data_IF_596519589327
#
_entry.id   IF_596519589327
#
_cell.length_a   1.000
_cell.length_b   1.000
_cell.length_c   1.000
_cell.angle_alpha   90.00
_cell.angle_beta   90.00
_cell.angle_gamma   90.00
#
_symmetry.space_group_name_H-M   'P 1'
#
loop_
_entity.id
_entity.type
_entity.pdbx_description
1 polymer ?
#
# COMPACT_ATOMS: atom_id res chain seq x y z
N UNK A 1 -26.73 -26.05 -20.67
CA UNK A 1 -26.24 -24.80 -19.32
C UNK A 1 -25.48 -23.23 -20.16
N UNK A 2 -24.92 -23.26 -20.67
CA UNK A 2 -24.34 -22.55 -21.68
C UNK A 2 -25.23 -21.58 -22.34
N UNK A 3 -25.95 -21.89 -22.86
CA UNK A 3 -27.34 -20.89 -23.62
C UNK A 3 -27.87 -20.25 -22.65
N UNK A 4 -28.46 -21.03 -21.40
CA UNK A 4 -29.44 -20.42 -20.80
C UNK A 4 -28.39 -19.30 -19.69
N UNK A 5 -27.11 -19.72 -18.97
CA UNK A 5 -26.28 -18.85 -18.53
C UNK A 5 -25.73 -17.77 -19.05
N UNK A 6 -25.81 -17.75 -20.44
CA UNK A 6 -25.40 -16.36 -21.20
C UNK A 6 -26.71 -15.73 -21.62
N UNK A 7 -27.92 -16.57 -21.93
CA UNK A 7 -28.52 -15.79 -22.14
C UNK A 7 -29.69 -14.49 -20.88
N UNK A 8 -29.51 -15.22 -19.56
CA UNK A 8 -29.43 -14.73 -17.91
C UNK A 8 -28.22 -13.74 -17.94
N UNK A 9 -27.42 -14.27 -18.21
CA UNK A 9 -26.22 -13.07 -18.67
C UNK A 9 -26.23 -11.70 -18.86
N UNK A 10 -26.82 -11.56 -20.26
CA UNK A 10 -27.06 -10.80 -21.01
C UNK A 10 -28.46 -9.93 -20.84
N UNK A 11 -29.50 -10.83 -20.44
CA UNK A 11 -30.71 -10.07 -19.99
C UNK A 11 -30.75 -9.18 -18.61
N UNK A 12 -29.50 -9.48 -17.39
CA UNK A 12 -29.72 -9.37 -16.78
C UNK A 12 -28.49 -7.84 -16.16
N UNK A 13 -28.11 -7.85 -17.58
CA UNK A 13 -26.68 -6.77 -17.74
C UNK A 13 -25.49 -7.51 -16.51
N UNK A 14 -25.59 -8.75 -16.33
CA UNK A 14 -24.51 -9.11 -15.45
C UNK A 14 -23.38 -8.93 -15.75
N UNK A 15 -22.50 -8.86 -16.46
CA UNK A 15 -21.52 -8.37 -17.29
C UNK A 15 -21.14 -6.65 -16.90
N UNK A 16 -22.15 -5.82 -17.17
CA UNK A 16 -21.79 -4.85 -17.11
C UNK A 16 -22.16 -4.05 -15.23
N UNK A 17 -22.86 -4.69 -14.63
CA UNK A 17 -23.16 -4.86 -13.05
C UNK A 17 -21.71 -5.23 -12.35
N UNK A 18 -21.24 -6.40 -13.09
CA UNK A 18 -19.67 -6.91 -12.63
C UNK A 18 -18.93 -5.91 -12.49
N UNK A 19 -18.78 -5.28 -14.07
CA UNK A 19 -18.00 -3.91 -13.97
C UNK A 19 -17.94 -2.97 -13.04
N UNK A 20 -19.35 -2.72 -13.11
CA UNK A 20 -19.48 -1.63 -11.93
C UNK A 20 -19.41 -2.30 -10.65
N UNK A 21 -19.60 -3.00 -10.63
CA UNK A 21 -19.37 -3.16 -8.93
C UNK A 21 -17.67 -3.07 -8.51
N UNK A 22 -17.01 -3.62 -9.75
CA UNK A 22 -15.26 -3.82 -9.39
C UNK A 22 -14.80 -1.87 -9.57
N UNK A 23 -15.64 -1.03 -10.11
CA UNK A 23 -15.12 0.22 -10.05
C UNK A 23 -15.55 0.47 -9.12
N UNK A 24 -17.12 0.79 -8.32
CA UNK A 24 -17.59 0.68 -7.16
C UNK A 24 -15.91 0.49 -6.04
N UNK A 25 -16.05 -0.85 -6.05
CA UNK A 25 -15.23 -1.49 -4.85
C UNK A 25 -13.34 -0.32 -4.99
N UNK A 26 -13.06 -0.01 -6.48
CA UNK A 26 -11.78 0.32 -6.54
C UNK A 26 -11.70 1.70 -6.01
N UNK A 27 -12.96 2.27 -5.94
CA UNK A 27 -13.06 3.65 -5.80
C UNK A 27 -12.92 3.26 -4.34
N UNK A 28 -13.31 2.91 -3.48
CA UNK A 28 -13.58 2.82 -2.15
C UNK A 28 -12.28 2.16 -1.57
N UNK A 29 -11.52 1.78 -2.12
CA UNK A 29 -10.19 1.08 -1.45
C UNK A 29 -9.28 3.02 -1.93
N UNK A 30 -9.66 3.05 -2.87
CA UNK A 30 -9.03 4.26 -2.73
C UNK A 30 -8.89 5.43 -2.02
N UNK A 31 -9.89 5.42 -1.59
CA UNK A 31 -10.97 6.64 -0.55
C UNK A 31 -10.03 5.89 0.93
N UNK A 32 -9.85 4.98 0.80
CA UNK A 32 -9.25 4.04 2.28
C UNK A 32 -7.68 4.23 2.39
N UNK A 33 -7.17 4.25 1.04
CA UNK A 33 -5.73 3.90 0.89
C UNK A 33 -5.98 6.05 1.03
N UNK A 34 -6.64 6.85 0.87
CA UNK A 34 -5.93 8.31 0.73
C UNK A 34 -6.78 8.74 2.62
N UNK A 35 -7.79 8.37 2.55
CA UNK A 35 -7.96 8.46 4.68
C UNK A 35 -6.51 8.90 5.15
N UNK A 36 -5.98 7.44 5.27
CA UNK A 36 -4.41 6.88 5.97
C UNK A 36 -3.76 7.70 5.32
N UNK A 37 -3.80 7.68 4.05
CA UNK A 37 -2.31 8.79 3.86
C UNK A 37 -2.22 10.10 3.84
N UNK A 38 -3.48 10.66 3.69
CA UNK A 38 -3.52 11.93 4.53
C UNK A 38 -3.46 12.16 5.81
N UNK A 39 -3.74 11.14 6.75
CA UNK A 39 -3.61 10.92 8.29
C UNK A 39 -2.11 11.08 8.12
N UNK A 40 -1.54 10.31 7.49
CA UNK A 40 0.14 9.76 7.77
C UNK A 40 0.98 11.29 6.97
N UNK A 41 0.39 12.01 6.34
CA UNK A 41 0.55 13.34 6.26
C UNK A 41 0.83 14.28 7.04
N UNK A 42 -0.61 14.65 7.48
CA UNK A 42 -1.11 15.21 8.58
C UNK A 42 -0.41 15.20 10.00
N UNK A 43 0.04 13.92 10.44
CA UNK A 43 0.41 13.79 11.55
C UNK A 43 2.04 14.50 11.63
N UNK A 44 2.42 13.92 10.32
CA UNK A 44 4.07 14.33 10.11
C UNK A 44 4.44 15.52 9.02
N UNK A 45 4.02 16.52 9.38
CA UNK A 45 3.73 18.17 8.39
C UNK A 45 5.25 18.02 7.62
N UNK A 46 6.46 17.64 8.75
CA UNK A 46 8.05 18.12 8.69
C UNK A 46 8.20 16.96 7.55
N UNK A 47 7.90 16.20 7.10
CA UNK A 47 8.15 15.19 6.35
C UNK A 47 7.40 15.40 4.75
N UNK A 48 6.87 16.22 4.90
CA UNK A 48 6.15 16.86 3.46
C UNK A 48 6.19 17.96 3.43
N UNK A 49 5.89 18.32 1.92
CA UNK A 49 5.66 20.05 1.51
C UNK A 49 3.88 20.45 2.24
N UNK A 50 4.11 21.53 2.38
CA UNK A 50 2.27 21.62 2.53
C UNK A 50 0.96 21.67 1.48
N UNK A 51 0.19 20.73 1.89
CA UNK A 51 -0.49 20.55 0.63
C UNK A 51 -0.52 19.89 -0.84
N UNK A 52 0.34 18.56 -0.28
CA UNK A 52 0.70 17.12 -1.12
C UNK A 52 -0.32 16.34 -1.30
N UNK A 53 -1.21 16.36 -2.04
CA UNK A 53 -1.96 15.19 -2.91
C UNK A 53 -1.37 13.93 -3.46
N UNK A 54 -1.86 12.33 -2.95
CA UNK A 54 -1.47 11.56 -3.36
C UNK A 54 -1.61 10.99 -4.57
N UNK A 55 -0.46 10.53 -5.73
CA UNK A 55 -0.63 10.17 -7.05
C UNK A 55 -1.59 9.03 -6.64
N UNK A 56 -2.55 8.49 -7.62
CA UNK A 56 -3.47 6.99 -7.34
C UNK A 56 -2.53 6.66 -8.59
N UNK A 57 -2.39 5.04 -8.51
CA UNK A 57 -2.36 4.13 -9.11
C UNK A 57 -3.44 2.61 -9.20
N UNK A 58 -4.15 2.52 -10.20
CA UNK A 58 -4.79 0.99 -10.11
C UNK A 58 -4.01 0.18 -11.20
N UNK A 59 -3.68 -0.89 -11.41
CA UNK A 59 -3.31 -2.42 -11.98
C UNK A 59 -4.12 -3.68 -11.86
N UNK A 60 -4.90 -3.70 -12.09
CA UNK A 60 -5.34 -5.54 -13.16
C UNK A 60 -4.44 -5.95 -13.63
N UNK A 61 -3.52 -6.83 -12.96
CA UNK A 61 -2.59 -8.28 -13.77
C UNK A 61 -2.11 -9.35 -13.15
N UNK A 62 -2.62 -10.30 -14.09
CA UNK A 62 -2.11 -11.74 -13.67
C UNK A 62 -0.60 -12.16 -13.52
N UNK A 63 -0.17 -11.01 -12.44
CA UNK A 63 1.54 -11.02 -12.81
C UNK A 63 1.35 -11.68 -11.27
N UNK A 64 2.68 -11.66 -10.43
CA UNK A 64 3.17 -12.30 -9.18
C UNK A 64 2.35 -11.44 -8.20
N UNK A 65 1.93 -10.17 -8.64
CA UNK A 65 0.61 -8.96 -7.35
C UNK A 65 -0.80 -9.47 -8.95
N UNK A 66 -1.78 -10.35 -8.35
CA UNK A 66 -3.09 -10.69 -9.25
C UNK A 66 -3.79 -9.07 -9.39
N UNK A 67 -2.96 -7.98 -8.21
CA UNK A 67 -3.63 -6.69 -8.58
C UNK A 67 -3.08 -5.92 -7.58
N UNK A 68 -2.97 -4.73 -7.70
CA UNK A 68 -2.68 -3.37 -6.77
C UNK A 68 -3.55 -2.09 -6.70
N UNK A 69 -3.78 -1.77 -5.57
CA UNK A 69 -4.58 0.29 -5.65
C UNK A 69 -3.25 0.44 -4.39
N UNK A 70 -2.40 1.75 -4.74
CA UNK A 70 -1.83 2.47 -4.00
C UNK A 70 -1.53 4.08 -4.65
N UNK A 71 -1.39 5.10 -3.55
CA UNK A 71 -1.14 6.49 -3.74
C UNK A 71 0.58 6.17 -3.15
N UNK A 72 0.68 7.26 -4.11
CA UNK A 72 2.07 7.83 -3.84
C UNK A 72 2.26 9.58 -3.46
N UNK A 73 3.00 9.75 -2.03
CA UNK A 73 2.99 10.84 -1.98
C UNK A 73 4.30 11.46 -1.53
N UNK A 74 4.85 12.41 -2.33
CA UNK A 74 6.42 12.84 -2.69
C UNK A 74 7.13 13.41 -0.97
N UNK A 75 7.55 12.80 0.16
CA UNK A 75 8.05 13.95 0.52
C UNK A 75 9.33 14.64 0.18
N UNK A 76 9.33 15.99 1.31
CA UNK A 76 10.27 16.48 1.61
C UNK A 76 11.90 16.10 1.97
N UNK A 77 11.93 15.18 1.59
CA UNK A 77 13.31 14.33 1.91
C UNK A 77 13.61 13.52 0.66
N UNK A 78 15.37 13.50 0.91
CA UNK A 78 16.01 12.63 -0.55
C UNK A 78 16.95 11.66 0.13
N UNK A 79 17.09 10.62 -0.72
CA UNK A 79 17.93 9.74 -0.26
C UNK A 79 19.10 9.93 0.49
N UNK A 80 19.88 10.80 0.33
CA UNK A 80 20.86 11.30 0.74
C UNK A 80 21.14 12.80 -0.52
N UNK A 81 22.30 13.64 0.56
CA UNK A 81 22.41 14.82 -0.48
C UNK A 81 23.17 14.38 -1.53
N UNK A 82 23.78 13.17 -2.02
CA UNK A 82 25.05 12.90 -3.26
C UNK A 82 24.09 12.67 -4.03
N UNK A 83 22.91 11.49 -3.27
CA UNK A 83 22.32 11.03 -4.50
C UNK A 83 20.79 12.26 -5.46
N UNK A 84 20.17 12.97 -4.03
CA UNK A 84 19.48 13.65 -4.21
C UNK A 84 18.04 13.48 -4.67
N UNK A 85 17.63 11.86 -4.77
CA UNK A 85 16.59 11.09 -5.12
C UNK A 85 15.43 11.38 -3.98
N UNK A 86 14.46 11.68 -4.63
CA UNK A 86 13.22 12.39 -3.82
C UNK A 86 12.48 11.17 -3.04
N UNK A 87 12.12 11.22 -2.26
CA UNK A 87 11.39 9.73 -1.25
C UNK A 87 9.84 9.87 -1.64
N UNK A 88 9.32 8.65 -1.68
CA UNK A 88 7.75 9.03 -1.72
C UNK A 88 7.07 8.14 -0.63
N UNK A 89 6.60 8.45 0.02
CA UNK A 89 5.65 7.75 1.00
C UNK A 89 4.05 6.84 0.08
N UNK A 90 4.65 5.42 0.05
CA UNK A 90 4.08 4.72 -1.00
C UNK A 90 2.92 3.96 0.05
N UNK A 91 1.67 4.34 0.13
CA UNK A 91 0.66 3.82 0.65
C UNK A 91 -0.27 2.93 -0.31
N UNK A 92 -0.53 1.24 -0.04
CA UNK A 92 -0.83 0.50 -1.01
C UNK A 92 -2.13 -0.97 -0.63
N UNK A 93 -2.69 -1.63 -1.14
CA UNK A 93 -3.25 -2.51 -1.06
C UNK A 93 -2.59 -3.47 -2.13
N UNK A 94 -2.08 -4.11 -1.98
CA UNK A 94 -1.39 -5.60 -2.84
C UNK A 94 -2.88 -6.57 -2.34
N UNK A 95 -2.99 -7.35 -3.86
CA UNK A 95 -3.05 -8.60 -3.78
C UNK A 95 -1.96 -9.74 -4.26
N UNK A 96 -1.45 -10.46 -3.56
CA UNK A 96 -0.08 -10.91 -4.03
C UNK A 96 -0.53 -12.44 -3.63
N UNK A 97 0.42 -13.24 -3.84
CA UNK A 97 0.42 -14.47 -3.48
C UNK A 97 1.28 -14.88 -2.21
N UNK A 98 1.00 -15.49 -0.88
CA UNK A 98 1.10 -15.54 0.47
C UNK A 98 2.99 -15.64 -0.41
N UNK A 99 3.58 -16.86 -0.95
CA UNK A 99 4.73 -17.14 -1.13
C UNK A 99 5.52 -15.67 -1.48
N UNK A 100 5.40 -14.66 -2.01
CA UNK A 100 5.48 -13.55 -2.56
C UNK A 100 6.02 -12.46 -1.52
N UNK A 101 5.55 -12.79 -0.15
CA UNK A 101 5.98 -12.46 1.31
C UNK A 101 6.05 -13.45 2.33
N UNK A 102 6.64 -14.74 1.63
CA UNK A 102 7.21 -15.57 2.80
C UNK A 102 6.05 -15.89 3.44
N UNK A 103 5.22 -15.61 3.23
CA UNK A 103 3.86 -16.11 4.61
C UNK A 103 3.52 -17.54 4.23
N UNK A 104 2.91 -18.41 5.26
CA UNK A 104 2.76 -19.60 4.76
C UNK A 104 1.31 -19.69 6.10
N UNK A 105 1.03 -18.98 6.98
CA UNK A 105 -0.38 -18.68 7.84
C UNK A 105 -1.47 -18.43 6.79
N UNK A 106 -1.61 -17.63 5.39
CA UNK A 106 -2.34 -17.05 4.97
C UNK A 106 -2.92 -18.10 3.74
N UNK A 107 -4.28 -18.44 3.83
CA UNK A 107 -4.36 -19.49 2.81
C UNK A 107 -5.25 -18.35 1.37
N UNK A 108 -4.97 -18.83 0.29
CA UNK A 108 -5.27 -18.69 -0.39
C UNK A 108 -4.91 -17.01 -1.01
N UNK A 109 -5.42 -15.74 -1.56
CA UNK A 109 -4.68 -14.58 -1.57
C UNK A 109 -4.45 -13.61 -0.42
N UNK A 110 -2.87 -13.07 -0.23
CA UNK A 110 -2.23 -12.55 0.40
C UNK A 110 -2.68 -11.03 0.44
N UNK A 111 -3.99 -10.17 0.85
CA UNK A 111 -4.40 -8.90 1.43
C UNK A 111 -3.19 -7.85 1.68
N UNK A 112 -2.43 -7.43 1.20
CA UNK A 112 -1.20 -6.49 2.47
C UNK A 112 -1.88 -5.34 2.22
N UNK A 113 -2.51 -4.87 3.30
CA UNK A 113 -2.79 -3.37 3.45
C UNK A 113 -1.49 -3.16 4.13
N UNK A 114 -0.86 -1.99 3.15
CA UNK A 114 0.60 -1.20 3.63
C UNK A 114 1.30 -0.32 3.63
N UNK A 115 2.55 0.31 3.73
CA UNK A 115 3.34 1.25 3.72
C UNK A 115 4.29 0.64 3.11
N UNK A 116 5.54 1.55 2.02
CA UNK A 116 7.11 1.76 1.92
C UNK A 116 7.09 2.70 2.07
N UNK A 117 8.74 3.16 1.59
CA UNK A 117 9.42 4.59 1.17
C UNK A 117 9.97 3.96 0.14
N UNK A 118 9.95 5.04 -1.23
CA UNK A 118 10.72 4.88 -2.26
C UNK A 118 11.63 5.49 -2.10
N UNK A 119 12.92 4.72 -2.38
CA UNK A 119 14.21 5.51 -2.95
C UNK A 119 14.53 5.69 -1.63
N UNK A 120 14.03 4.59 -0.45
CA UNK A 120 14.93 4.64 1.32
C UNK A 120 16.18 4.40 1.30
N UNK A 121 17.04 5.33 1.73
CA UNK A 121 18.48 3.88 2.20
C UNK A 121 18.44 3.19 2.80
N UNK A 122 19.29 2.42 1.91
CA UNK A 122 18.94 0.85 3.09
C UNK A 122 19.45 0.70 4.41
N UNK A 123 20.22 1.97 4.85
CA UNK A 123 20.63 1.19 6.20
C UNK A 123 19.55 2.01 7.61
N UNK A 124 18.68 3.10 6.72
CA UNK A 124 17.72 3.51 7.64
C UNK A 124 16.69 2.09 7.49
N UNK A 125 16.48 1.73 6.59
CA UNK A 125 14.94 0.12 6.38
C UNK A 125 16.00 -0.71 7.07
N UNK A 126 17.12 -0.92 7.20
CA UNK A 126 17.32 -2.09 8.11
C UNK A 126 17.08 -1.72 9.35
N UNK A 127 17.42 -0.90 9.86
CA UNK A 127 17.49 -0.25 11.41
C UNK A 127 15.66 0.07 11.55
N UNK A 128 14.81 0.28 10.92
CA UNK A 128 13.48 0.45 10.99
C UNK A 128 12.86 -0.67 11.14
N UNK A 129 13.32 -2.10 10.04
CA UNK A 129 13.05 -3.13 10.38
C UNK A 129 13.18 -3.89 11.62
N UNK A 130 14.43 -3.66 11.88
CA UNK A 130 14.86 -4.42 13.23
C UNK A 130 14.19 -3.84 14.45
N UNK A 131 13.76 -2.24 14.52
CA UNK A 131 13.13 -1.74 15.61
C UNK A 131 11.48 -2.14 15.37
N UNK A 132 10.87 -2.28 14.18
CA UNK A 132 9.65 -3.04 14.20
C UNK A 132 9.07 -4.08 14.22
N UNK A 133 10.54 -5.06 14.89
CA UNK A 133 9.88 -6.46 15.66
C UNK A 133 9.09 -6.14 16.62
N UNK A 134 8.73 -5.10 17.74
CA UNK A 134 7.75 -5.21 18.17
C UNK A 134 6.81 -4.80 18.33
N UNK A 135 6.66 -4.72 16.69
CA UNK A 135 4.83 -4.56 16.21
C UNK A 135 4.18 -5.37 16.01
N UNK A 136 2.91 -5.15 15.34
CA UNK A 136 2.12 -6.18 14.80
C UNK A 136 2.37 -6.21 13.86
N UNK A 137 2.82 -5.49 12.94
CA UNK A 137 3.11 -5.56 11.24
C UNK A 137 4.22 -6.56 11.17
N UNK A 138 3.86 -6.67 9.75
CA UNK A 138 4.61 -7.52 9.01
C UNK A 138 5.82 -7.18 7.92
N UNK A 139 6.91 -7.21 8.05
CA UNK A 139 8.08 -6.88 7.01
C UNK A 139 8.37 -7.87 6.11
N UNK A 140 8.25 -7.48 4.60
CA UNK A 140 8.33 -8.50 3.56
C UNK A 140 9.54 -7.58 2.51
N UNK A 141 10.06 -8.09 2.29
CA UNK A 141 10.83 -7.62 0.74
C UNK A 141 9.71 -7.00 -0.62
N UNK A 142 9.81 -6.20 -1.32
CA UNK A 142 8.33 -5.71 -2.36
C UNK A 142 8.72 -6.38 -3.60
N UNK A 143 7.43 -7.02 -3.88
CA UNK A 143 7.96 -7.58 -5.01
C UNK A 143 7.95 -7.16 -6.35
N UNK A 144 8.63 -5.90 -6.82
CA UNK A 144 8.73 -5.30 -7.70
C UNK A 144 9.99 -4.47 -7.61
N UNK A 145 10.67 -4.42 -6.05
CA UNK A 145 12.03 -3.78 -5.97
C UNK A 145 12.90 -3.94 -5.03
N UNK A 146 13.60 -3.75 -4.39
CA UNK A 146 14.51 -4.00 -3.34
C UNK A 146 14.14 -3.29 -1.87
N UNK A 147 12.96 -2.81 -1.68
CA UNK A 147 12.58 -1.90 -0.46
C UNK A 147 11.63 -2.99 0.22
N UNK A 148 11.24 -2.40 1.47
CA UNK A 148 10.36 -3.48 2.33
C UNK A 148 9.09 -2.72 2.56
N UNK A 149 8.45 -3.62 2.39
CA UNK A 149 6.87 -3.15 3.08
C UNK A 149 6.58 -3.71 4.36
N UNK A 150 6.06 -2.47 5.10
CA UNK A 150 5.08 -2.75 6.25
C UNK A 150 4.19 -3.13 6.18
N UNK A 151 3.25 -3.92 6.70
CA UNK A 151 1.89 -4.43 6.11
C UNK A 151 1.76 -5.38 7.24
N UNK A 152 -0.11 -5.62 7.07
CA UNK A 152 -1.12 -7.17 7.91
C UNK A 152 -1.66 -7.25 6.23
N UNK A 153 -1.92 -8.50 6.90
CA UNK A 153 -2.91 -8.84 6.16
C UNK A 153 -4.60 -8.56 6.28
N UNK A 154 -5.52 -8.37 5.58
CA UNK A 154 -6.50 -7.90 5.92
C UNK A 154 -7.70 -8.92 4.72
N UNK A 155 -9.17 -8.70 5.90
CA UNK A 155 -10.05 -9.70 5.56
C UNK A 155 -10.81 -8.99 5.55
N UNK A 156 -11.78 -7.90 6.07
CA UNK A 156 -12.33 -7.16 6.55
C UNK A 156 -12.19 -5.78 6.43
N UNK A 157 -13.15 -4.93 6.51
CA UNK A 157 -13.37 -3.76 6.62
C UNK A 157 -11.89 -3.15 8.26
N UNK A 158 -13.36 -3.67 9.30
CA UNK A 158 -12.31 -3.97 10.75
C UNK A 158 -10.74 -3.63 10.41
N UNK A 159 -10.29 -4.97 9.95
CA UNK A 159 -8.76 -5.00 9.96
C UNK A 159 -8.02 -4.08 9.09
N UNK A 160 -9.06 -3.35 7.97
CA UNK A 160 -8.42 -2.36 7.28
C UNK A 160 -8.55 -0.86 8.26
N UNK A 161 -9.55 -0.73 8.89
CA UNK A 161 -9.34 0.06 10.16
C UNK A 161 -8.11 0.14 10.96
N UNK A 162 -7.87 -0.87 11.72
CA UNK A 162 -6.94 -1.45 12.30
C UNK A 162 -5.51 -1.20 12.02
N UNK A 163 -5.29 -2.12 11.03
CA UNK A 163 -4.14 -1.56 10.22
C UNK A 163 -4.09 -0.13 10.13
N UNK A 164 -4.80 0.03 9.23
CA UNK A 164 -4.39 1.74 8.99
C UNK A 164 -3.93 2.74 10.16
N UNK A 165 -4.68 2.48 10.91
CA UNK A 165 -4.10 3.26 13.04
C UNK A 165 -2.84 2.96 13.08
N UNK A 166 -2.68 1.96 13.08
CA UNK A 166 -1.35 0.94 13.44
C UNK A 166 -0.20 1.44 12.52
N UNK A 167 -0.16 1.85 11.03
CA UNK A 167 0.31 2.22 9.57
C UNK A 167 0.81 3.85 10.25
N UNK A 168 -0.21 4.22 10.51
CA UNK A 168 -0.14 5.83 10.54
C UNK A 168 0.84 5.73 12.17
N UNK A 169 0.32 5.34 12.93
CA UNK A 169 1.39 5.29 14.26
C UNK A 169 2.54 4.86 13.81
N UNK A 170 3.30 3.89 13.33
CA UNK A 170 4.10 3.21 13.15
C UNK A 170 4.85 4.42 12.21
N UNK A 171 4.46 4.68 10.99
CA UNK A 171 5.01 6.07 10.24
C UNK A 171 5.50 6.89 11.22
N UNK A 172 4.09 7.46 12.20
CA UNK A 172 4.81 8.55 12.65
C UNK A 172 5.93 8.24 13.57
N UNK A 173 6.12 7.27 14.25
CA UNK A 173 7.63 6.85 15.28
C UNK A 173 8.46 6.55 14.06
N UNK A 174 8.85 6.08 12.92
CA UNK A 174 9.86 5.71 12.45
C UNK A 174 10.05 6.82 10.93
N UNK A 175 9.14 7.47 10.42
CA UNK A 175 9.39 8.30 9.10
C UNK A 175 9.85 9.07 9.10
N UNK A 176 10.95 9.90 10.32
CA UNK A 176 11.75 10.90 10.56
C UNK A 176 13.47 10.22 10.01
N UNK A 177 13.18 8.64 10.15
CA UNK A 177 14.66 8.04 10.22
C UNK A 177 15.26 7.75 8.96
N UNK A 178 13.71 8.05 7.82
CA UNK A 178 14.33 8.04 5.99
C UNK A 178 15.09 9.48 5.61
N UNK A 179 16.31 9.12 5.12
CA UNK A 179 16.64 9.99 3.96
C UNK A 179 17.31 11.11 5.02
N UNK A 180 17.31 12.53 4.00
CA UNK A 180 17.39 13.79 5.06
C UNK A 180 16.93 14.99 4.07
N UNK A 181 16.26 15.70 5.07
CA UNK A 181 15.34 16.86 4.54
C UNK A 181 16.39 17.25 3.45
N UNK A 182 15.70 18.27 2.12
CA UNK A 182 16.14 18.69 1.11
C UNK A 182 16.38 19.97 1.65
N UNK A 183 17.65 20.28 0.88
CA UNK A 183 18.09 21.98 1.02
C UNK A 183 17.36 22.89 0.86
#
# INVERSE_FOLDING_TARGET
MTGEFLTKGLENDRYLKAIRLADEFETEIIQVLRRFGDLMVDENPELFDSGEEGDQNIIRQPSRTLGHSRLEYPMNRVQSLEDGSPQKLNIHLYWVSPETYNRTDVDGTLRAFGYKIKNADPAAEERVVAETQDWDLHTANDPWGSRTAFYEHVGSHEDIQQTGDLLVEHFSEFGSAYGVAKP
#
